data_IF_499031399909
#
_entry.id   IF_499031399909
#
_cell.length_a   1.000
_cell.length_b   1.000
_cell.length_c   1.000
_cell.angle_alpha   90.00
_cell.angle_beta   90.00
_cell.angle_gamma   90.00
#
_symmetry.space_group_name_H-M   'P 1'
#
loop_
_entity.id
_entity.type
_entity.pdbx_description
1 polymer ?
#
# COMPACT_ATOMS: atom_id res chain seq x y z
N UNK A 1 20.61 -1.87 2.33
CA UNK A 1 19.87 -2.94 2.02
C UNK A 1 19.96 -3.51 0.94
N UNK A 2 20.43 -4.80 0.65
CA UNK A 2 20.46 -5.79 -0.35
C UNK A 2 19.53 -5.80 -1.32
N UNK A 3 19.20 -5.43 -2.39
CA UNK A 3 17.80 -6.24 -2.70
C UNK A 3 17.65 -7.90 -3.42
N UNK A 4 18.82 -8.27 -3.57
CA UNK A 4 18.65 -9.58 -3.17
C UNK A 4 18.62 -10.47 -2.01
N UNK A 5 19.00 -10.08 -0.63
CA UNK A 5 18.56 -10.18 0.02
C UNK A 5 17.46 -10.20 0.89
N UNK A 6 15.97 -8.75 0.35
CA UNK A 6 14.61 -8.91 0.58
C UNK A 6 14.59 -9.92 -0.25
N UNK A 7 14.54 -10.09 -1.84
CA UNK A 7 14.18 -11.21 -2.28
C UNK A 7 14.11 -12.80 -1.88
N UNK A 8 15.28 -12.95 -1.35
CA UNK A 8 15.28 -14.30 -0.63
C UNK A 8 14.58 -13.95 1.12
N UNK A 9 14.52 -13.12 1.42
CA UNK A 9 13.25 -12.89 2.61
C UNK A 9 11.62 -13.24 2.48
N UNK A 10 11.66 -12.83 1.04
CA UNK A 10 10.05 -12.95 0.39
C UNK A 10 10.16 -14.17 0.10
N UNK A 11 11.27 -14.76 -0.24
CA UNK A 11 10.59 -15.92 -0.60
C UNK A 11 10.55 -17.41 0.43
N UNK A 12 11.30 -17.29 1.11
CA UNK A 12 11.08 -17.78 2.62
C UNK A 12 10.06 -17.67 3.47
N UNK A 13 9.31 -16.40 3.19
CA UNK A 13 8.18 -15.83 3.64
C UNK A 13 6.85 -16.36 2.94
N UNK A 14 7.15 -16.49 1.85
CA UNK A 14 5.83 -17.69 0.83
C UNK A 14 5.86 -18.93 1.04
N UNK A 15 7.07 -19.26 1.64
CA UNK A 15 6.79 -21.16 1.93
C UNK A 15 7.27 -21.44 3.65
N UNK A 16 6.94 -20.51 4.16
CA UNK A 16 6.68 -20.52 5.53
C UNK A 16 5.01 -20.49 5.89
N UNK A 17 4.08 -19.86 4.92
CA UNK A 17 3.06 -19.39 4.91
C UNK A 17 2.12 -20.58 4.86
N UNK A 18 1.10 -21.08 5.38
CA UNK A 18 -0.06 -22.37 5.48
C UNK A 18 -0.45 -22.02 3.83
N UNK A 19 -0.85 -22.33 3.08
CA UNK A 19 -1.72 -22.91 2.17
C UNK A 19 -3.52 -22.44 2.50
N UNK A 20 -3.90 -21.22 1.64
CA UNK A 20 -5.12 -20.69 2.07
C UNK A 20 -5.95 -20.81 1.01
N UNK A 21 -7.45 -20.82 1.23
CA UNK A 21 -8.45 -20.68 -0.14
C UNK A 21 -8.69 -19.30 -0.85
N UNK A 22 -7.38 -18.47 -0.42
CA UNK A 22 -7.84 -17.23 -0.87
C UNK A 22 -6.59 -16.54 -1.41
N UNK A 23 -6.35 -15.35 -2.11
CA UNK A 23 -5.11 -14.41 -2.18
C UNK A 23 -4.48 -13.93 -0.89
N UNK A 24 -3.78 -14.47 -0.86
CA UNK A 24 -2.85 -13.27 0.78
C UNK A 24 -2.08 -11.57 0.04
N UNK A 25 -2.14 -11.48 0.49
CA UNK A 25 -1.41 -10.31 0.53
C UNK A 25 0.17 -10.06 1.74
N UNK A 26 1.31 -9.61 1.29
CA UNK A 26 2.29 -9.30 1.63
C UNK A 26 2.68 -8.03 2.76
N UNK A 27 2.60 -8.15 4.14
CA UNK A 27 3.01 -6.63 4.78
C UNK A 27 4.24 -6.53 5.27
N UNK A 28 4.53 -5.02 4.87
CA UNK A 28 6.06 -4.66 5.43
C UNK A 28 6.11 -4.03 6.54
N UNK A 29 6.99 -4.76 7.61
CA UNK A 29 7.04 -3.86 9.07
C UNK A 29 8.35 -3.51 9.38
N UNK A 30 8.56 -2.21 9.63
CA UNK A 30 9.90 -1.79 10.01
C UNK A 30 9.75 -1.26 11.44
N UNK A 31 10.37 -1.54 12.39
CA UNK A 31 11.21 -1.30 13.79
C UNK A 31 11.90 -0.08 13.39
N UNK A 32 11.74 1.05 13.80
CA UNK A 32 12.88 2.26 14.15
C UNK A 32 13.60 1.73 15.23
N UNK A 33 14.48 2.35 15.61
CA UNK A 33 15.64 2.34 16.85
C UNK A 33 15.62 4.02 17.56
N UNK A 34 16.07 4.48 17.99
CA UNK A 34 16.22 5.99 18.47
C UNK A 34 15.37 7.00 17.63
N UNK A 35 14.31 6.91 17.51
CA UNK A 35 13.45 7.99 16.95
C UNK A 35 12.64 8.49 17.85
N UNK A 36 12.31 9.31 18.77
CA UNK A 36 10.84 9.55 19.10
C UNK A 36 9.80 10.55 19.06
N UNK A 37 9.25 9.21 19.11
CA UNK A 37 7.68 9.51 18.56
C UNK A 37 6.67 10.73 19.07
N UNK A 38 6.80 11.05 19.96
CA UNK A 38 6.62 12.45 21.30
C UNK A 38 6.51 13.66 20.53
N UNK A 39 7.68 13.92 19.72
CA UNK A 39 8.06 14.96 19.03
C UNK A 39 7.20 14.68 17.19
N UNK A 40 5.59 15.47 17.26
CA UNK A 40 5.08 15.45 16.02
C UNK A 40 5.47 15.27 14.62
N UNK A 41 7.08 16.31 14.89
CA UNK A 41 7.59 16.44 13.54
C UNK A 41 8.85 15.07 13.26
N UNK A 42 8.71 14.08 14.01
CA UNK A 42 9.56 12.76 14.18
C UNK A 42 8.27 11.65 13.18
N UNK A 43 7.01 12.19 12.98
CA UNK A 43 6.38 11.50 12.89
C UNK A 43 6.43 11.07 11.81
N UNK A 44 6.39 10.08 11.04
CA UNK A 44 6.67 9.43 9.27
C UNK A 44 5.08 9.88 8.58
N UNK A 45 4.71 10.66 7.74
CA UNK A 45 3.64 10.41 6.83
C UNK A 45 3.76 10.67 5.65
N UNK A 46 4.36 9.75 5.07
CA UNK A 46 4.60 9.58 3.74
C UNK A 46 3.59 8.56 2.80
N UNK A 47 3.64 9.17 1.32
CA UNK A 47 3.14 8.63 0.58
C UNK A 47 4.24 8.49 -0.50
N UNK A 48 3.64 7.09 -1.09
CA UNK A 48 4.85 6.53 -2.25
C UNK A 48 3.59 6.12 -3.26
N UNK A 49 4.20 5.74 -4.31
CA UNK A 49 3.65 4.72 -5.63
C UNK A 49 4.28 3.95 -5.87
N UNK A 50 3.87 2.44 -5.53
CA UNK A 50 4.49 1.17 -6.55
C UNK A 50 5.01 1.04 -7.33
N UNK A 51 6.24 0.66 -7.76
CA UNK A 51 6.15 0.24 -9.13
C UNK A 51 5.81 -0.71 -9.56
N UNK A 52 5.16 -1.35 -9.30
CA UNK A 52 4.12 -2.44 -9.35
C UNK A 52 2.69 -2.38 -9.00
N UNK A 53 1.59 -2.36 -9.39
CA UNK A 53 0.51 -2.07 -8.70
C UNK A 53 -0.10 -3.33 -8.01
N UNK A 54 -1.03 -2.87 -7.36
CA UNK A 54 -1.59 -4.49 -6.53
C UNK A 54 -2.49 -5.05 -7.68
N UNK A 55 -2.57 -5.97 -6.92
CA UNK A 55 -3.42 -6.88 -7.78
C UNK A 55 -4.70 -6.43 -7.65
N UNK A 56 -5.17 -6.53 -6.40
CA UNK A 56 -7.02 -5.47 -6.19
C UNK A 56 -6.38 -4.34 -6.54
N UNK A 57 -7.26 -3.22 -7.79
CA UNK A 57 -7.04 -2.22 -7.62
C UNK A 57 -7.40 -1.47 -6.31
N UNK A 58 -7.07 -0.55 -5.92
CA UNK A 58 -7.63 0.66 -4.46
C UNK A 58 -9.27 1.09 -5.30
N UNK A 59 -10.51 0.59 -4.07
CA UNK A 59 -11.63 1.59 -4.84
C UNK A 59 -11.04 2.73 -4.20
N UNK A 60 -11.72 4.02 -4.94
CA UNK A 60 -11.33 5.22 -4.55
C UNK A 60 -12.52 5.99 -4.63
N UNK A 61 -12.82 6.65 -3.49
CA UNK A 61 -13.94 7.69 -3.57
C UNK A 61 -14.08 9.15 -3.93
N UNK A 62 -14.46 9.79 -4.59
CA UNK A 62 -14.25 11.30 -4.42
C UNK A 62 -15.55 12.03 -4.58
N UNK A 63 -15.43 13.12 -3.67
CA UNK A 63 -16.17 14.12 -3.56
C UNK A 63 -16.02 14.85 -4.75
N UNK A 64 -17.59 15.40 -5.47
CA UNK A 64 -17.50 16.55 -6.83
C UNK A 64 -18.52 16.47 -7.56
N UNK A 65 -18.45 18.09 -7.77
CA UNK A 65 -19.50 18.80 -8.39
C UNK A 65 -19.21 18.55 -10.08
N UNK A 66 -19.97 19.25 -10.47
CA UNK A 66 -20.33 19.55 -12.06
C UNK A 66 -19.42 18.93 -12.87
N UNK A 67 -18.66 19.42 -13.81
CA UNK A 67 -17.59 18.71 -14.87
C UNK A 67 -16.76 17.61 -13.86
N UNK A 68 -16.11 17.61 -13.00
CA UNK A 68 -15.64 16.85 -12.42
C UNK A 68 -15.79 15.52 -11.57
N UNK A 69 -17.16 15.85 -11.42
CA UNK A 69 -18.31 14.76 -11.30
C UNK A 69 -18.63 13.61 -12.15
N UNK A 70 -18.66 14.27 -13.72
CA UNK A 70 -18.87 13.73 -15.09
C UNK A 70 -17.12 12.86 -15.32
N UNK A 71 -15.94 13.48 -15.18
CA UNK A 71 -14.73 12.93 -15.41
C UNK A 71 -14.38 11.84 -14.36
N UNK A 72 -14.83 11.76 -13.01
CA UNK A 72 -15.06 10.99 -12.25
C UNK A 72 -16.00 9.48 -12.43
N UNK A 73 -16.98 9.93 -12.92
CA UNK A 73 -17.92 9.01 -13.59
C UNK A 73 -17.14 8.18 -14.76
N UNK A 74 -16.68 8.79 -15.33
CA UNK A 74 -16.29 8.02 -16.65
C UNK A 74 -14.90 7.52 -16.59
N UNK A 75 -13.88 7.73 -14.83
CA UNK A 75 -12.83 7.01 -15.06
C UNK A 75 -13.41 5.36 -14.35
N UNK A 76 -14.87 5.35 -13.51
CA UNK A 76 -15.04 4.18 -13.08
C UNK A 76 -14.78 4.49 -11.43
N UNK A 77 -15.14 5.48 -11.28
CA UNK A 77 -14.97 6.17 -9.95
C UNK A 77 -16.12 6.39 -9.10
N UNK A 78 -16.27 5.90 -7.53
CA UNK A 78 -17.32 5.68 -6.86
C UNK A 78 -17.18 7.45 -6.45
N UNK A 79 -18.39 8.40 -7.26
CA UNK A 79 -18.98 9.14 -7.01
C UNK A 79 -19.72 9.96 -5.70
N UNK A 80 -19.57 10.40 -4.75
CA UNK A 80 -20.85 11.03 -3.72
C UNK A 80 -21.22 12.61 -4.16
#
# INVERSE_FOLDING_TARGET
MDVNKLTEQITKCKKASKKRKFVESIDLSINFKDLDLKIPSNRFNFQTTLPHPFRKKPTVAIFAGGELAVRARNAGVKTV
#
